data_IF_424450864821
#
_entry.id   IF_424450864821
#
_cell.length_a   1.000
_cell.length_b   1.000
_cell.length_c   1.000
_cell.angle_alpha   90.00
_cell.angle_beta   90.00
_cell.angle_gamma   90.00
#
_symmetry.space_group_name_H-M   'P 1'
#
loop_
_entity.id
_entity.type
_entity.pdbx_description
1 polymer ?
#
# COMPACT_ATOMS: atom_id res chain seq x y z
N UNK A 1 11.65 -4.34 -5.47
CA UNK A 1 10.35 -5.06 -4.81
C UNK A 1 10.34 -4.18 -3.48
N UNK A 2 11.12 -3.70 -2.65
CA UNK A 2 10.98 -2.68 -2.01
C UNK A 2 10.40 -1.23 -2.15
N UNK A 3 10.80 -0.94 -3.14
CA UNK A 3 9.73 0.49 -3.61
C UNK A 3 8.45 0.13 -3.80
N UNK A 4 8.23 -0.86 -4.39
CA UNK A 4 7.04 -1.57 -5.13
C UNK A 4 5.97 -1.83 -3.86
N UNK A 5 7.01 -2.12 -2.58
CA UNK A 5 5.44 -2.29 -1.15
C UNK A 5 5.37 -1.40 -0.55
N UNK A 6 6.47 -0.04 -0.80
CA UNK A 6 6.00 0.94 -0.17
C UNK A 6 5.24 1.64 -1.19
N UNK A 7 5.45 1.83 -2.14
CA UNK A 7 4.35 2.57 -3.37
C UNK A 7 3.11 1.71 -2.90
N UNK A 8 2.85 0.44 -2.71
CA UNK A 8 1.47 0.17 -2.22
C UNK A 8 0.57 0.52 -1.23
N UNK A 9 1.98 0.69 0.05
CA UNK A 9 1.03 1.06 1.54
C UNK A 9 1.24 2.31 1.32
N UNK A 10 1.65 3.54 0.52
CA UNK A 10 1.35 4.56 0.06
C UNK A 10 -0.39 4.53 -0.74
N UNK A 11 -0.23 3.78 -1.44
CA UNK A 11 -1.87 3.96 -2.09
C UNK A 11 -2.68 3.44 -1.28
N UNK A 12 -2.27 2.34 -0.81
CA UNK A 12 -3.71 2.23 0.67
C UNK A 12 -4.28 3.33 1.49
N UNK A 13 -2.80 4.09 2.29
CA UNK A 13 -2.94 5.02 3.15
C UNK A 13 -3.64 6.27 2.51
N UNK A 14 -3.67 6.49 1.14
CA UNK A 14 -4.41 7.74 0.85
C UNK A 14 -5.56 7.33 0.07
N UNK A 15 -6.22 6.04 0.00
CA UNK A 15 -7.69 5.28 -0.46
C UNK A 15 -8.70 6.12 0.29
N UNK A 16 -9.51 6.33 -0.58
CA UNK A 16 -10.77 6.50 0.21
C UNK A 16 -11.84 6.30 -0.81
N UNK A 17 -12.86 5.33 -0.07
CA UNK A 17 -14.03 4.76 -0.86
C UNK A 17 -14.55 6.01 -1.10
N UNK A 18 -15.78 5.77 -2.34
CA UNK A 18 -16.33 6.50 -2.98
C UNK A 18 -17.66 5.81 -2.47
N UNK A 19 -18.37 6.67 -1.22
CA UNK A 19 -19.32 6.23 -1.19
C UNK A 19 -20.92 7.03 -2.11
N UNK A 20 -21.85 6.14 -2.24
CA UNK A 20 -23.46 6.52 -2.86
C UNK A 20 -24.04 6.83 -1.73
N UNK A 21 -24.66 8.17 -1.86
CA UNK A 21 -25.47 8.74 -0.90
C UNK A 21 -24.90 10.30 0.10
N UNK A 22 -25.16 10.35 0.82
CA UNK A 22 -24.86 11.87 0.99
C UNK A 22 -24.24 11.55 2.47
N UNK A 23 -24.30 10.34 3.69
CA UNK A 23 -23.58 9.79 4.56
C UNK A 23 -23.04 8.41 4.56
N UNK A 24 -21.83 8.46 4.80
CA UNK A 24 -21.09 6.95 5.22
C UNK A 24 -21.40 6.45 6.49
N UNK A 25 -21.44 5.21 6.20
CA UNK A 25 -21.95 4.19 7.49
C UNK A 25 -20.72 4.02 8.18
N UNK A 26 -20.68 3.62 9.51
CA UNK A 26 -20.20 3.19 10.17
C UNK A 26 -19.21 1.92 9.86
N UNK A 27 -19.48 1.22 8.79
CA UNK A 27 -18.79 0.05 8.37
C UNK A 27 -17.78 0.17 7.30
N UNK A 28 -17.96 1.28 6.65
CA UNK A 28 -17.28 1.90 5.29
C UNK A 28 -15.91 2.95 5.95
N UNK A 29 -16.13 3.49 7.17
CA UNK A 29 -15.46 4.18 7.73
C UNK A 29 -14.13 3.38 8.90
N UNK A 30 -15.11 2.30 9.10
CA UNK A 30 -13.90 1.37 9.56
C UNK A 30 -13.27 0.78 8.54
N UNK A 31 -13.88 0.15 7.36
CA UNK A 31 -13.40 -0.82 6.38
C UNK A 31 -12.07 0.16 5.88
N UNK A 32 -12.22 1.52 5.86
CA UNK A 32 -11.70 2.48 5.43
C UNK A 32 -10.08 3.02 6.03
N UNK A 33 -10.43 2.85 7.54
CA UNK A 33 -9.17 2.91 8.77
C UNK A 33 -8.56 2.00 8.75
N UNK A 34 -8.83 0.29 8.35
CA UNK A 34 -8.17 -0.43 8.14
C UNK A 34 -6.92 -0.87 7.39
N UNK A 35 -7.27 0.05 5.58
CA UNK A 35 -6.43 0.32 4.59
C UNK A 35 -5.13 1.01 5.50
N UNK A 36 -5.19 1.86 6.24
CA UNK A 36 -3.90 2.63 6.65
C UNK A 36 -3.08 1.83 7.73
N UNK A 37 -4.10 0.93 8.52
CA UNK A 37 -3.15 -0.38 9.36
C UNK A 37 -2.55 -0.72 8.51
N UNK A 38 -2.94 -1.42 7.73
CA UNK A 38 -2.08 -2.14 6.73
C UNK A 38 -1.01 -1.48 5.98
N UNK A 39 -1.10 -0.13 5.89
CA UNK A 39 -0.53 0.42 5.15
C UNK A 39 0.73 0.64 6.15
N UNK A 40 0.46 0.79 7.38
CA UNK A 40 1.70 1.43 8.37
C UNK A 40 2.22 -0.42 8.88
N UNK A 41 1.74 -1.36 8.59
CA UNK A 41 2.33 -2.26 8.94
C UNK A 41 3.12 -2.74 7.71
N UNK A 42 3.06 -2.31 6.66
CA UNK A 42 3.84 -2.71 5.38
C UNK A 42 4.98 -1.53 5.72
N UNK A 43 5.13 -0.36 5.80
CA UNK A 43 5.95 0.39 5.83
C UNK A 43 6.71 -0.20 7.13
N UNK A 44 6.85 0.05 8.41
CA UNK A 44 7.86 -0.62 8.90
C UNK A 44 7.99 -1.59 9.03
N UNK A 45 7.82 -2.79 8.10
CA UNK A 45 8.54 -3.96 7.60
C UNK A 45 9.30 -3.45 6.92
N UNK A 46 9.29 -2.62 6.01
CA UNK A 46 9.92 -2.39 4.84
C UNK A 46 10.82 -1.21 5.81
N UNK A 47 10.96 -0.70 6.44
CA UNK A 47 11.94 0.15 7.39
C UNK A 47 13.19 -0.78 7.99
N UNK A 48 12.40 -1.63 8.65
CA UNK A 48 13.21 -2.97 9.07
C UNK A 48 14.15 -3.38 8.08
N UNK A 49 13.38 -3.73 6.54
CA UNK A 49 14.11 -4.53 5.94
C UNK A 49 15.60 -3.57 5.32
N UNK A 50 15.20 -1.83 5.20
CA UNK A 50 16.00 -0.82 4.85
C UNK A 50 17.13 -0.89 5.47
N UNK A 51 17.19 -0.66 6.97
CA UNK A 51 18.20 -0.45 8.01
C UNK A 51 19.20 -1.84 7.79
N UNK A 52 18.29 -3.07 7.37
CA UNK A 52 19.68 -4.41 7.23
C UNK A 52 20.24 -4.31 6.55
N UNK A 53 19.76 -3.35 4.84
CA UNK A 53 20.21 -3.43 4.00
C UNK A 53 21.52 -2.09 3.91
N UNK A 54 21.08 -1.54 4.31
CA UNK A 54 21.77 -0.35 4.59
C UNK A 54 23.52 -0.59 5.76
N UNK A 55 22.80 -0.88 6.62
CA UNK A 55 23.89 -1.99 7.06
C UNK A 55 24.95 -2.59 6.63
N UNK A 56 24.42 -3.45 5.95
CA UNK A 56 24.93 -4.69 4.86
C UNK A 56 26.31 -3.81 4.39
N UNK A 57 26.56 -2.77 3.97
CA UNK A 57 27.77 -2.20 3.48
C UNK A 57 28.74 -1.92 3.98
N UNK A 58 28.49 -1.82 5.27
CA UNK A 58 29.47 -1.59 6.43
C UNK A 58 29.97 -3.42 6.63
N UNK A 59 29.31 -3.52 7.12
CA UNK A 59 29.51 -4.88 8.13
C UNK A 59 29.80 -6.24 7.33
N UNK A 60 29.52 -6.52 5.70
CA UNK A 60 29.48 -7.34 4.82
C UNK A 60 30.52 -7.24 3.89
N UNK A 61 29.98 -5.78 3.12
CA UNK A 61 31.37 -5.70 1.59
C UNK A 61 32.51 -4.95 2.44
N UNK A 62 32.18 -3.82 2.76
CA UNK A 62 33.46 -3.09 3.07
C UNK A 62 34.52 -3.91 3.75
N UNK A 63 34.46 -5.04 4.61
CA UNK A 63 35.34 -5.74 5.45
C UNK A 63 35.61 -6.54 4.10
N UNK A 64 35.13 -7.24 3.42
CA UNK A 64 35.61 -8.45 2.12
C UNK A 64 36.00 -7.69 1.05
N UNK A 65 35.73 -6.24 1.10
CA UNK A 65 36.96 -5.29 0.04
C UNK A 65 37.84 -5.33 0.85
N UNK A 66 37.89 -4.98 1.55
CA UNK A 66 39.41 -4.69 2.73
C UNK A 66 40.08 -6.05 2.93
N UNK A 67 39.89 -7.34 2.99
CA UNK A 67 40.36 -8.05 3.10
C UNK A 67 41.28 -8.71 1.68
N UNK A 68 40.23 -8.53 0.58
CA UNK A 68 40.25 -8.81 -0.82
C UNK A 68 41.77 -8.13 -1.36
N UNK A 69 41.79 -6.55 -0.90
CA UNK A 69 42.87 -5.89 -1.18
C UNK A 69 43.66 -5.69 -0.55
N UNK A 70 43.50 -5.86 0.84
CA UNK A 70 44.89 -6.19 1.39
C UNK A 70 45.38 -7.09 1.58
N UNK A 71 44.84 -8.41 1.59
CA UNK A 71 45.34 -9.66 2.44
C UNK A 71 45.62 -9.97 0.73
N UNK A 72 44.61 -10.63 0.33
CA UNK A 72 45.42 -11.18 -0.86
C UNK A 72 46.10 -10.30 -2.30
N UNK A 73 45.44 -8.80 -1.77
CA UNK A 73 46.22 -8.45 -2.82
C UNK A 73 48.15 -8.39 -2.18
N UNK A 74 48.26 -7.98 -0.97
CA UNK A 74 49.85 -8.44 -0.57
C UNK A 74 50.41 -9.68 -1.25
N UNK A 75 49.74 -10.96 -0.90
CA UNK A 75 50.49 -12.18 -0.98
C UNK A 75 50.32 -12.61 -2.68
N UNK A 76 49.80 -11.48 -3.38
CA UNK A 76 49.55 -11.48 -5.13
C UNK A 76 50.88 -10.97 -5.58
N UNK A 77 51.03 -9.70 -4.49
CA UNK A 77 52.42 -9.09 -5.09
C UNK A 77 53.61 -9.94 -4.50
N UNK A 78 53.56 -10.68 -3.28
CA UNK A 78 54.92 -11.63 -2.57
C UNK A 78 55.36 -12.50 -3.85
N UNK A 79 54.07 -13.19 -4.25
CA UNK A 79 54.14 -14.08 -5.40
C UNK A 79 55.16 -13.06 -6.73
N UNK A 80 54.23 -12.44 -6.83
CA UNK A 80 55.08 -11.97 -8.27
C UNK A 80 57.00 -11.47 -7.73
N UNK A 81 56.99 -11.10 -6.95
CA UNK A 81 58.48 -10.86 -6.30
C UNK A 81 59.10 -12.47 -6.19
N UNK A 82 58.55 -13.37 -5.91
CA UNK A 82 58.94 -14.21 -5.48
C UNK A 82 59.16 -14.94 -7.12
N UNK A 83 58.39 -15.00 -8.12
CA UNK A 83 58.16 -15.63 -9.53
C UNK A 83 59.54 -15.21 -9.96
N UNK A 84 60.05 -13.47 -10.02
CA UNK A 84 60.73 -12.82 -10.50
C UNK A 84 62.06 -13.51 -9.83
N UNK A 85 62.14 -13.30 -9.06
CA UNK A 85 63.80 -13.82 -8.54
C UNK A 85 63.70 -15.10 -8.76
N UNK A 86 63.03 -16.15 -8.46
CA UNK A 86 63.44 -17.71 -8.96
C UNK A 86 63.66 -17.66 -10.38
N UNK A 87 62.98 -16.87 -11.31
CA UNK A 87 63.62 -16.53 -12.73
C UNK A 87 65.15 -16.44 -12.69
N UNK A 88 65.59 -15.06 -12.02
CA UNK A 88 66.36 -14.64 -11.75
C UNK A 88 67.64 -15.24 -11.22
N UNK A 89 67.70 -16.25 -10.15
CA UNK A 89 68.42 -17.22 -9.84
C UNK A 89 68.21 -18.10 -10.63
N UNK A 90 67.91 -19.10 -10.88
CA UNK A 90 67.87 -19.91 -11.86
C UNK A 90 68.77 -19.77 -13.40
N UNK A 91 68.30 -18.35 -13.79
CA UNK A 91 69.06 -18.18 -14.70
C UNK A 91 70.85 -17.47 -14.76
N UNK A 92 71.04 -17.32 -13.54
CA UNK A 92 72.11 -16.70 -12.66
C UNK A 92 73.06 -18.22 -12.88
N UNK A 93 72.40 -19.07 -11.73
CA UNK A 93 72.81 -20.35 -11.75
C UNK A 93 73.42 -21.32 -12.85
N UNK A 94 72.49 -21.71 -13.73
CA UNK A 94 72.40 -21.90 -14.95
C UNK A 94 74.02 -21.51 -15.54
N UNK A 95 74.35 -20.08 -15.97
CA UNK A 95 75.15 -19.46 -16.11
C UNK A 95 76.41 -19.78 -15.38
N UNK A 96 76.54 -20.23 -14.56
CA UNK A 96 77.65 -20.65 -13.40
C UNK A 96 77.74 -22.00 -14.05
N UNK A 97 76.76 -22.96 -13.69
CA UNK A 97 77.32 -24.04 -13.93
C UNK A 97 77.63 -24.29 -16.09
N UNK A 98 77.42 -23.03 -16.56
CA UNK A 98 78.02 -23.73 -18.07
C UNK A 98 79.42 -22.99 -17.82
N UNK A 99 80.25 -22.40 -16.85
CA UNK A 99 81.28 -21.72 -16.64
C UNK A 99 82.08 -22.69 -16.62
N UNK A 100 83.48 -22.56 -17.99
CA UNK A 100 84.53 -23.40 -18.43
C UNK A 100 85.42 -23.03 -17.06
N UNK A 101 85.80 -24.30 -16.62
CA UNK A 101 86.38 -24.46 -15.53
C UNK A 101 88.22 -23.66 -16.00
N UNK A 102 88.38 -23.48 -17.33
CA UNK A 102 89.92 -22.68 -17.73
C UNK A 102 89.80 -21.32 -17.90
N UNK A 103 88.55 -20.90 -16.99
CA UNK A 103 88.33 -19.34 -16.85
C UNK A 103 89.10 -19.15 -15.59
N UNK A 104 89.38 -17.56 -15.89
CA UNK A 104 90.92 -17.30 -14.85
C UNK A 104 89.85 -17.54 -13.17
N UNK A 105 90.39 -17.89 -12.13
CA UNK A 105 90.58 -17.96 -10.89
C UNK A 105 90.08 -16.41 -10.79
N UNK A 106 89.88 -15.41 -10.86
CA UNK A 106 88.79 -14.39 -10.13
C UNK A 106 87.79 -14.27 -10.80
N UNK A 107 87.54 -14.73 -11.96
CA UNK A 107 86.35 -14.84 -12.71
C UNK A 107 85.19 -15.71 -12.28
N UNK A 108 86.02 -17.03 -11.85
CA UNK A 108 85.47 -18.24 -11.02
C UNK A 108 84.72 -17.83 -9.47
N UNK A 109 85.43 -17.08 -9.37
CA UNK A 109 85.07 -16.69 -7.68
C UNK A 109 84.22 -15.26 -7.82
N UNK A 110 83.98 -14.89 -8.63
CA UNK A 110 82.98 -13.55 -8.99
C UNK A 110 81.95 -13.90 -9.34
N UNK A 111 82.17 -14.94 -10.27
CA UNK A 111 80.60 -16.12 -10.14
C UNK A 111 79.97 -16.71 -9.24
N UNK A 112 81.14 -17.51 -8.54
CA UNK A 112 80.79 -17.98 -7.14
C UNK A 112 80.01 -17.04 -5.83
N UNK A 113 80.59 -15.64 -6.18
CA UNK A 113 79.76 -14.59 -5.17
C UNK A 113 78.40 -14.13 -5.62
N UNK A 114 78.43 -14.35 -7.06
CA UNK A 114 77.01 -13.74 -7.37
C UNK A 114 75.82 -14.63 -7.30
N UNK A 115 76.11 -16.24 -7.46
CA UNK A 115 75.15 -17.21 -7.72
C UNK A 115 74.95 -16.83 -5.82
N UNK A 116 75.76 -16.94 -4.76
CA UNK A 116 76.35 -16.77 -3.53
C UNK A 116 74.70 -15.67 -3.07
N UNK A 117 75.16 -14.62 -3.61
CA UNK A 117 74.27 -13.52 -3.74
C UNK A 117 72.75 -13.22 -4.31
N UNK A 118 72.71 -13.72 -5.23
CA UNK A 118 71.45 -14.13 -5.55
C UNK A 118 70.76 -15.31 -5.14
N UNK A 119 71.06 -16.00 -4.82
CA UNK A 119 70.94 -17.41 -3.62
C UNK A 119 69.89 -16.97 -2.44
N UNK A 120 70.77 -16.25 -1.54
CA UNK A 120 70.40 -15.83 -0.20
C UNK A 120 69.16 -14.20 -0.43
N UNK A 121 69.28 -13.47 -1.62
CA UNK A 121 67.90 -12.68 -1.62
C UNK A 121 66.71 -13.96 -2.41
N UNK A 122 66.94 -14.81 -3.42
CA UNK A 122 65.47 -15.82 -3.51
C UNK A 122 65.44 -16.29 -2.25
N UNK A 123 66.04 -16.93 -1.13
CA UNK A 123 65.82 -17.92 0.06
C UNK A 123 64.73 -16.51 0.74
N UNK A 124 65.29 -15.18 0.97
CA UNK A 124 64.60 -13.96 1.88
C UNK A 124 63.54 -14.26 1.11
N UNK A 125 63.07 -13.57 0.01
CA UNK A 125 61.93 -13.76 -1.15
C UNK A 125 61.09 -14.99 -0.69
N UNK A 126 61.36 -16.07 -1.01
CA UNK A 126 60.43 -17.02 -0.68
C UNK A 126 60.27 -17.24 0.53
N UNK A 127 60.72 -17.37 1.58
CA UNK A 127 60.13 -16.89 3.11
C UNK A 127 59.20 -16.24 3.62
N UNK A 128 59.51 -14.58 2.43
CA UNK A 128 58.30 -13.71 2.53
C UNK A 128 57.25 -14.29 1.96
N UNK A 129 56.96 -14.77 0.83
CA UNK A 129 55.86 -15.61 0.23
C UNK A 129 55.46 -16.89 0.78
N UNK A 130 55.87 -17.26 1.68
CA UNK A 130 55.18 -18.38 2.39
C UNK A 130 54.66 -18.27 3.74
N UNK A 131 55.25 -16.63 4.38
CA UNK A 131 55.00 -16.15 5.15
C UNK A 131 53.45 -15.58 4.79
N UNK A 132 53.36 -15.04 3.95
CA UNK A 132 52.28 -13.99 3.22
C UNK A 132 50.90 -14.95 3.12
N UNK A 133 51.66 -16.72 2.23
CA UNK A 133 50.19 -17.39 2.45
C UNK A 133 49.92 -17.51 3.27
N UNK A 134 50.75 -17.94 4.43
CA UNK A 134 50.32 -18.33 5.58
C UNK A 134 49.27 -17.38 6.71
N UNK A 135 49.58 -16.07 6.42
CA UNK A 135 49.12 -15.39 7.23
C UNK A 135 47.51 -14.95 6.35
N UNK A 136 47.59 -15.53 5.18
CA UNK A 136 46.27 -14.99 4.30
C UNK A 136 44.86 -16.21 4.71
N UNK A 137 45.88 -17.55 4.91
CA UNK A 137 45.08 -18.71 5.09
C UNK A 137 44.79 -18.56 6.76
N UNK A 138 45.13 -18.07 7.87
CA UNK A 138 44.84 -17.62 9.49
C UNK A 138 43.90 -16.69 9.12
N UNK A 139 44.10 -15.68 8.28
CA UNK A 139 43.71 -14.20 8.16
C UNK A 139 41.95 -14.23 8.10
N UNK A 140 41.75 -15.44 6.99
CA UNK A 140 40.12 -15.99 6.22
C UNK A 140 39.89 -16.35 7.38
N UNK A 141 40.44 -17.11 8.58
CA UNK A 141 39.26 -17.79 9.42
C UNK A 141 38.24 -17.00 10.13
N UNK A 142 38.75 -15.35 10.45
CA UNK A 142 38.44 -14.76 11.02
C UNK A 142 37.68 -13.03 10.30
N UNK A 143 38.89 -12.69 9.75
CA UNK A 143 38.43 -11.66 8.83
C UNK A 143 37.46 -11.70 7.64
N UNK A 144 37.58 -13.12 7.24
CA UNK A 144 36.11 -13.44 6.29
C UNK A 144 35.11 -14.15 7.11
N UNK A 145 35.06 -14.84 8.26
CA UNK A 145 34.27 -15.33 8.88
C UNK A 145 33.43 -14.10 9.53
N UNK A 146 33.50 -13.76 10.35
CA UNK A 146 33.27 -12.48 11.22
C UNK A 146 32.36 -11.92 10.57
N UNK A 147 32.60 -10.89 9.58
CA UNK A 147 31.47 -10.28 8.47
C UNK A 147 30.27 -11.19 7.81
N UNK A 148 30.51 -12.58 7.53
CA UNK A 148 29.50 -13.30 7.05
C UNK A 148 28.70 -13.42 8.25
N UNK A 149 29.05 -13.93 9.41
CA UNK A 149 28.48 -14.07 10.71
C UNK A 149 27.43 -13.14 11.05
N UNK A 150 28.07 -11.38 11.04
CA UNK A 150 27.38 -10.72 11.91
C UNK A 150 26.15 -10.11 10.71
N UNK A 151 26.57 -10.30 9.53
CA UNK A 151 25.61 -10.03 8.48
C UNK A 151 24.50 -11.14 8.86
N UNK A 152 24.40 -12.38 9.09
CA UNK A 152 23.43 -13.57 9.30
C UNK A 152 22.60 -12.99 10.60
N UNK A 153 23.72 -12.36 11.97
CA UNK A 153 23.05 -11.83 13.27
C UNK A 153 21.81 -10.63 12.15
N UNK A 154 21.96 -9.58 11.53
CA UNK A 154 21.46 -8.36 10.78
C UNK A 154 20.34 -9.65 10.59
N UNK A 155 20.31 -10.46 9.86
CA UNK A 155 19.41 -11.23 8.89
C UNK A 155 18.18 -11.61 9.96
N UNK A 156 18.75 -12.21 11.09
CA UNK A 156 17.91 -12.97 12.09
C UNK A 156 17.43 -11.58 12.62
N UNK A 157 17.76 -10.77 13.02
CA UNK A 157 17.56 -9.47 13.71
C UNK A 157 15.83 -9.18 12.86
N UNK A 158 16.58 -8.66 11.52
CA UNK A 158 14.91 -8.06 10.62
C UNK A 158 13.94 -9.44 10.54
N UNK A 159 13.98 -10.32 10.58
CA UNK A 159 13.14 -11.53 10.82
C UNK A 159 12.51 -11.70 12.00
N UNK A 160 13.44 -11.37 13.33
CA UNK A 160 12.34 -11.51 14.87
C UNK A 160 11.43 -9.85 14.42
N UNK A 161 12.24 -8.87 13.98
CA UNK A 161 11.23 -7.62 14.06
C UNK A 161 9.81 -7.86 13.41
N UNK A 162 10.17 -8.31 12.08
CA UNK A 162 8.81 -8.75 11.13
C UNK A 162 7.75 -9.59 11.79
N UNK A 163 8.37 -10.89 12.94
CA UNK A 163 7.40 -11.72 13.77
C UNK A 163 6.95 -11.02 14.65
N UNK A 164 7.72 -9.91 15.37
CA UNK A 164 7.21 -9.24 16.33
C UNK A 164 6.08 -8.39 16.20
N UNK A 165 6.30 -7.73 14.95
CA UNK A 165 5.51 -6.91 13.89
C UNK A 165 4.07 -7.83 13.58
N UNK A 166 4.25 -8.54 13.24
CA UNK A 166 2.93 -9.55 13.07
C UNK A 166 2.12 -10.09 14.01
N UNK A 167 2.60 -10.54 15.14
CA UNK A 167 1.96 -10.14 16.07
C UNK A 167 1.76 -9.15 17.24
N UNK A 168 2.00 -8.26 17.07
CA UNK A 168 1.55 -7.04 17.27
C UNK A 168 0.24 -6.22 16.63
N UNK A 169 0.06 -6.80 15.30
CA UNK A 169 -0.82 -6.86 14.35
C UNK A 169 -2.30 -7.85 14.60
N UNK A 170 -2.06 -8.98 15.36
CA UNK A 170 -2.59 -9.55 15.52
C UNK A 170 -4.42 -9.21 16.26
N UNK A 171 -4.25 -9.11 16.90
CA UNK A 171 -5.42 -8.51 17.53
C UNK A 171 -6.37 -7.72 16.42
N UNK A 172 -5.66 -6.60 16.18
CA UNK A 172 -6.48 -6.12 14.91
C UNK A 172 -6.98 -6.73 13.91
N UNK A 173 -6.21 -7.49 13.31
CA UNK A 173 -6.78 -8.96 12.37
C UNK A 173 -7.83 -9.91 12.42
N UNK A 174 -7.61 -9.88 13.89
CA UNK A 174 -9.01 -11.23 14.31
C UNK A 174 -10.29 -9.30 14.49
N UNK A 175 -10.25 -8.75 15.04
CA UNK A 175 -11.22 -7.87 15.54
C UNK A 175 -11.74 -7.41 13.74
N UNK A 176 -11.04 -7.36 13.07
CA UNK A 176 -11.05 -6.84 11.63
C UNK A 176 -12.31 -7.51 10.84
N UNK A 177 -11.41 -9.63 11.28
CA UNK A 177 -11.77 -10.76 10.43
C UNK A 177 -13.18 -10.72 11.10
N UNK A 178 -13.76 -10.31 12.18
CA UNK A 178 -15.12 -10.39 12.52
C UNK A 178 -16.54 -9.51 12.29
N UNK A 179 -15.47 -7.88 12.09
CA UNK A 179 -15.87 -7.15 11.66
C UNK A 179 -16.91 -7.34 10.22
N UNK A 180 -15.97 -7.62 9.36
CA UNK A 180 -15.33 -8.56 8.13
C UNK A 180 -17.40 -9.36 7.85
N UNK A 181 -17.17 -9.98 8.93
CA UNK A 181 -17.88 -11.33 8.67
C UNK A 181 -19.34 -10.53 9.50
N UNK A 182 -19.51 -9.83 10.17
CA UNK A 182 -20.48 -9.01 10.64
C UNK A 182 -21.31 -8.60 9.64
N UNK A 183 -21.11 -7.58 9.10
CA UNK A 183 -21.14 -6.59 7.61
C UNK A 183 -21.52 -7.93 6.54
N UNK A 184 -20.96 -9.13 6.46
CA UNK A 184 -21.16 -9.80 5.49
C UNK A 184 -22.88 -10.46 5.99
N UNK A 185 -22.71 -11.12 6.99
CA UNK A 185 -24.47 -11.27 7.68
C UNK A 185 -25.27 -10.77 7.79
N UNK A 186 -24.98 -8.88 8.04
CA UNK A 186 -25.93 -7.96 7.63
C UNK A 186 -26.50 -8.06 6.47
N UNK A 187 -25.80 -7.65 5.37
CA UNK A 187 -25.78 -7.73 3.99
C UNK A 187 -26.85 -8.45 3.58
N UNK A 188 -26.54 -9.85 3.81
CA UNK A 188 -27.25 -10.89 3.17
C UNK A 188 -28.44 -10.80 4.04
N UNK A 189 -28.92 -10.70 5.17
CA UNK A 189 -29.99 -10.42 5.97
C UNK A 189 -30.75 -9.24 5.22
N UNK A 190 -30.26 -8.22 5.41
CA UNK A 190 -30.82 -6.74 4.48
C UNK A 190 -31.01 -7.23 2.95
N UNK A 191 -30.44 -8.14 2.67
CA UNK A 191 -31.00 -8.14 0.59
C UNK A 191 -31.95 -8.93 0.73
N UNK A 192 -31.96 -10.44 1.74
CA UNK A 192 -33.39 -11.07 1.82
C UNK A 192 -34.35 -10.17 1.67
N UNK A 193 -34.48 -9.22 2.69
CA UNK A 193 -35.63 -8.81 3.37
C UNK A 193 -36.37 -7.83 2.50
N UNK A 194 -34.93 -7.07 1.41
CA UNK A 194 -35.61 -5.67 0.70
C UNK A 194 -35.72 -6.28 -0.38
N UNK A 195 -35.69 -7.71 -0.78
CA UNK A 195 -36.16 -8.37 -2.34
C UNK A 195 -37.38 -8.94 -1.65
N UNK A 196 -38.01 -9.47 -0.91
CA UNK A 196 -39.00 -9.52 0.08
C UNK A 196 -40.18 -8.62 -0.48
N UNK A 197 -39.71 -7.27 0.74
CA UNK A 197 -40.37 -6.06 0.29
C UNK A 197 -40.56 -5.86 -1.13
N UNK A 198 -39.66 -5.53 -2.04
CA UNK A 198 -39.68 -5.23 -3.43
C UNK A 198 -40.34 -6.22 -4.29
N UNK A 199 -40.27 -7.79 -4.32
CA UNK A 199 -41.37 -8.63 -4.76
C UNK A 199 -42.96 -8.25 -4.11
N UNK A 200 -43.47 -7.96 -2.91
CA UNK A 200 -44.51 -7.96 -2.44
C UNK A 200 -44.67 -6.35 -3.00
N UNK A 201 -44.20 -5.38 -2.77
CA UNK A 201 -44.63 -4.13 -3.58
C UNK A 201 -44.54 -4.08 -4.82
N UNK A 202 -44.31 -5.22 -5.69
CA UNK A 202 -44.46 -5.53 -7.27
C UNK A 202 -45.85 -5.93 -7.58
N UNK A 203 -46.05 -7.42 -6.60
CA UNK A 203 -46.85 -8.16 -6.94
C UNK A 203 -48.45 -7.10 -6.84
N UNK A 204 -48.46 -6.43 -5.49
CA UNK A 204 -49.91 -6.33 -4.72
C UNK A 204 -49.54 -4.70 -4.26
N UNK A 205 -49.38 -3.28 -5.65
CA UNK A 205 -48.97 -2.03 -5.00
C UNK A 205 -49.97 -1.18 -4.35
N UNK A 206 -51.62 -1.72 -4.84
CA UNK A 206 -52.52 -0.84 -4.58
C UNK A 206 -52.79 -1.30 -2.78
N UNK A 207 -52.66 -2.35 -2.56
CA UNK A 207 -52.46 -2.85 -0.93
C UNK A 207 -51.77 -2.12 0.32
N UNK A 208 -50.58 -1.71 -0.58
CA UNK A 208 -49.55 -1.26 -0.05
C UNK A 208 -49.55 0.46 0.32
N UNK A 209 -50.78 0.66 -0.36
CA UNK A 209 -51.20 2.44 -0.45
C UNK A 209 -51.41 2.20 1.06
N UNK A 210 -51.24 3.20 1.66
CA UNK A 210 -51.46 3.62 3.56
C UNK A 210 -52.15 4.94 2.61
N UNK A 211 -53.65 4.48 2.95
CA UNK A 211 -54.31 5.73 3.03
C UNK A 211 -55.06 5.82 4.20
N UNK A 212 -54.38 6.97 4.95
CA UNK A 212 -54.96 7.54 5.90
C UNK A 212 -56.65 8.13 6.19
N UNK A 213 -57.04 7.64 7.38
CA UNK A 213 -58.49 8.53 7.18
C UNK A 213 -58.42 9.40 7.70
N UNK A 214 -57.22 10.25 7.91
CA UNK A 214 -57.73 11.64 9.03
C UNK A 214 -56.56 12.31 7.89
N UNK A 215 -55.52 11.67 6.92
CA UNK A 215 -54.31 12.72 6.35
C UNK A 215 -54.51 12.40 5.00
N UNK A 216 -54.71 13.12 3.68
CA UNK A 216 -54.48 12.71 2.10
C UNK A 216 -53.85 13.25 2.13
N UNK A 217 -53.09 12.90 1.07
CA UNK A 217 -51.48 13.26 0.54
C UNK A 217 -51.40 13.18 -0.98
N UNK A 218 -50.77 14.04 -2.06
CA UNK A 218 -50.66 13.51 -3.55
C UNK A 218 -50.51 14.52 -4.28
N UNK A 219 -50.22 14.76 -5.82
CA UNK A 219 -50.02 15.61 -6.60
C UNK A 219 -51.60 16.04 -7.27
N UNK A 220 -51.99 17.49 -6.82
CA UNK A 220 -53.23 18.44 -7.55
C UNK A 220 -52.53 18.96 -8.32
N UNK A 221 -53.15 19.47 -9.87
CA UNK A 221 -53.25 20.45 -10.37
C UNK A 221 -54.24 21.80 -9.72
N UNK A 222 -53.17 22.88 -9.48
CA UNK A 222 -54.26 23.85 -9.19
C UNK A 222 -54.55 24.86 -10.22
N UNK A 223 -55.47 25.57 -10.78
CA UNK A 223 -55.97 26.25 -12.07
C UNK A 223 -55.66 27.98 -10.92
N UNK A 224 -54.81 28.37 -11.38
CA UNK A 224 -54.05 30.05 -11.68
C UNK A 224 -54.66 30.66 -12.57
N UNK A 225 -54.98 31.74 -11.77
CA UNK A 225 -55.37 32.78 -12.73
C UNK A 225 -53.84 33.57 -13.28
N UNK A 226 -53.79 33.95 -14.90
CA UNK A 226 -52.35 34.54 -15.24
C UNK A 226 -53.04 36.06 -15.99
N UNK A 227 -52.27 36.70 -16.22
CA UNK A 227 -52.61 37.83 -17.50
C UNK A 227 -53.07 37.64 -18.80
N UNK A 228 -52.91 36.27 -19.03
CA UNK A 228 -53.56 36.15 -20.64
C UNK A 228 -54.13 34.60 -20.49
N UNK A 229 -54.93 34.23 -19.41
CA UNK A 229 -56.00 33.18 -19.46
C UNK A 229 -55.55 32.61 -17.84
N UNK A 230 -55.74 30.92 -17.78
CA UNK A 230 -55.71 30.02 -16.72
C UNK A 230 -54.30 28.65 -16.72
N UNK A 231 -53.42 29.37 -16.03
CA UNK A 231 -53.16 27.96 -16.00
C UNK A 231 -53.15 26.72 -14.92
N UNK A 232 -52.77 25.56 -15.50
CA UNK A 232 -52.82 24.28 -13.91
C UNK A 232 -51.03 24.20 -13.65
N UNK A 233 -51.08 24.33 -12.65
CA UNK A 233 -49.46 24.58 -11.91
C UNK A 233 -50.16 22.92 -10.55
N UNK A 234 -48.92 21.98 -10.76
CA UNK A 234 -49.06 21.01 -10.19
C UNK A 234 -48.14 21.15 -8.89
N UNK A 235 -48.86 20.93 -7.86
CA UNK A 235 -48.57 20.85 -6.58
C UNK A 235 -48.95 19.33 -5.70
N UNK A 236 -47.82 19.27 -4.62
CA UNK A 236 -48.01 18.23 -3.78
C UNK A 236 -49.13 18.68 -2.60
N UNK A 237 -50.15 18.45 -2.84
CA UNK A 237 -50.95 18.86 -1.65
C UNK A 237 -50.99 17.72 -0.34
N UNK A 238 -51.36 18.14 0.56
CA UNK A 238 -51.53 17.12 2.36
C UNK A 238 -52.72 18.18 2.87
N UNK A 239 -53.68 17.50 3.40
CA UNK A 239 -54.94 17.62 4.00
C UNK A 239 -54.97 16.80 5.25
N UNK A 240 -54.90 17.82 6.14
CA UNK A 240 -55.33 17.42 7.58
C UNK A 240 -56.71 16.93 8.11
N UNK A 241 -57.39 16.15 8.28
CA UNK A 241 -58.62 16.53 8.60
C UNK A 241 -59.69 17.07 10.12
N UNK A 242 -58.22 17.20 11.30
CA UNK A 242 -58.82 17.97 12.29
C UNK A 242 -58.76 19.39 12.14
N UNK A 243 -57.71 19.58 11.83
CA UNK A 243 -57.33 20.96 11.41
C UNK A 243 -58.45 21.79 10.47
N UNK A 244 -59.06 20.82 9.54
CA UNK A 244 -59.35 21.20 7.98
C UNK A 244 -58.15 21.66 7.39
N UNK A 245 -57.15 21.72 7.81
CA UNK A 245 -55.91 22.29 7.22
C UNK A 245 -55.69 21.92 5.54
N UNK A 246 -55.31 22.43 4.69
CA UNK A 246 -54.61 21.71 3.18
C UNK A 246 -53.47 22.91 3.22
N UNK A 247 -52.02 22.04 3.10
CA UNK A 247 -51.12 22.77 2.53
C UNK A 247 -50.63 22.05 1.32
N UNK A 248 -49.90 23.23 0.61
CA UNK A 248 -49.94 23.32 -1.14
C UNK A 248 -48.21 23.16 -1.32
N UNK A 249 -47.58 22.54 -1.70
CA UNK A 249 -46.22 22.93 -2.35
C UNK A 249 -45.63 22.99 -3.77
N UNK A 250 -45.46 24.11 -4.37
CA UNK A 250 -45.24 23.75 -5.78
C UNK A 250 -44.42 23.01 -5.81
N UNK A 251 -44.80 21.56 -7.14
CA UNK A 251 -43.69 20.65 -7.41
C UNK A 251 -43.08 20.76 -9.01
N UNK A 252 -41.71 20.95 -8.80
CA UNK A 252 -41.18 20.38 -10.19
C UNK A 252 -40.55 19.32 -10.28
N UNK A 253 -40.57 18.61 -11.25
CA UNK A 253 -39.85 17.08 -11.38
C UNK A 253 -38.64 17.10 -12.10
N UNK A 254 -38.54 18.26 -12.83
CA UNK A 254 -37.29 18.60 -13.60
C UNK A 254 -36.00 19.20 -12.64
N UNK A 255 -36.67 20.09 -11.53
CA UNK A 255 -35.63 20.86 -10.49
C UNK A 255 -35.64 19.47 -9.39
N UNK A 256 -35.79 18.61 -9.55
CA UNK A 256 -34.97 17.49 -8.42
C UNK A 256 -36.61 17.72 -7.02
N UNK A 257 -37.43 18.60 -7.04
CA UNK A 257 -38.60 18.43 -5.93
C UNK A 257 -39.58 19.79 -5.30
N UNK A 258 -39.91 19.82 -4.51
CA UNK A 258 -41.12 20.87 -3.99
C UNK A 258 -39.94 21.66 -3.45
N UNK A 259 -40.56 22.95 -4.42
CA UNK A 259 -39.66 24.18 -4.55
C UNK A 259 -40.58 25.75 -4.27
N UNK A 260 -40.49 26.47 -4.09
CA UNK A 260 -41.60 27.56 -3.74
C UNK A 260 -42.25 27.95 -1.98
N UNK A 261 -42.89 28.68 -1.63
CA UNK A 261 -43.82 28.86 -0.31
C UNK A 261 -44.41 28.01 -0.18
N UNK A 262 -44.76 27.42 0.91
CA UNK A 262 -45.62 26.52 1.53
C UNK A 262 -47.23 27.25 1.60
N UNK A 263 -48.20 27.56 0.51
CA UNK A 263 -49.11 27.64 1.10
C UNK A 263 -50.52 27.29 1.30
N UNK A 264 -50.78 27.53 2.54
CA UNK A 264 -51.82 26.95 3.72
C UNK A 264 -53.45 27.55 4.05
N UNK A 265 -54.45 26.90 3.18
CA UNK A 265 -55.52 27.17 3.65
C UNK A 265 -56.73 26.28 4.85
N UNK A 266 -57.62 26.96 5.30
CA UNK A 266 -57.99 26.04 6.39
C UNK A 266 -59.43 25.98 5.28
N UNK A 267 -59.79 24.47 5.12
CA UNK A 267 -61.01 24.56 4.41
C UNK A 267 -62.47 24.37 4.58
N UNK A 268 -63.10 25.41 4.61
CA UNK A 268 -64.26 25.70 4.97
C UNK A 268 -65.52 24.46 3.75
N UNK A 269 -65.28 24.10 2.52
CA UNK A 269 -66.36 23.46 1.52
C UNK A 269 -64.95 23.07 0.92
N UNK A 270 -65.43 21.56 0.48
CA UNK A 270 -65.25 20.90 -0.61
C UNK A 270 -66.11 20.21 -1.89
N UNK A 271 -66.21 20.87 -3.37
CA UNK A 271 -67.38 20.74 -3.90
C UNK A 271 -66.76 19.75 -4.71
N UNK A 272 -67.46 18.37 -5.14
CA UNK A 272 -67.31 18.14 -6.69
C UNK A 272 -67.81 18.45 -7.80
N UNK A 273 -66.90 18.71 -8.65
CA UNK A 273 -67.13 19.47 -9.76
C UNK A 273 -68.05 18.63 -11.08
N UNK A 274 -69.29 18.67 -11.16
CA UNK A 274 -69.94 18.36 -12.81
C UNK A 274 -69.09 17.79 -14.04
N UNK A 275 -69.02 16.83 -14.38
CA UNK A 275 -68.37 16.36 -15.76
C UNK A 275 -68.18 17.58 -16.59
N UNK A 276 -69.25 17.78 -17.19
CA UNK A 276 -69.71 18.97 -18.08
C UNK A 276 -69.48 20.39 -17.67
N UNK A 277 -68.70 20.49 -16.74
CA UNK A 277 -68.75 21.99 -16.13
C UNK A 277 -67.30 22.63 -16.83
N UNK A 278 -66.25 21.84 -16.68
CA UNK A 278 -64.69 22.06 -16.88
C UNK A 278 -64.29 21.01 -18.22
N UNK A 279 -63.05 21.26 -18.79
CA UNK A 279 -62.41 20.86 -19.86
C UNK A 279 -61.42 19.87 -19.35
N UNK A 280 -61.45 19.43 -18.38
CA UNK A 280 -60.89 18.69 -17.07
C UNK A 280 -61.40 17.53 -16.32
N UNK A 281 -60.94 16.35 -15.93
CA UNK A 281 -61.53 15.29 -15.18
C UNK A 281 -61.05 14.91 -13.85
N UNK A 282 -62.12 14.62 -13.19
CA UNK A 282 -61.89 14.39 -11.28
C UNK A 282 -61.20 15.94 -10.53
N UNK A 283 -62.05 16.73 -11.15
CA UNK A 283 -62.08 18.42 -10.55
C UNK A 283 -63.45 18.37 -9.39
N UNK A 284 -62.39 19.66 -8.05
CA UNK A 284 -62.95 19.80 -7.28
C UNK A 284 -62.94 21.00 -7.08
N UNK A 285 -63.77 22.03 -6.22
CA UNK A 285 -63.66 23.22 -5.78
C UNK A 285 -63.34 23.18 -4.24
N UNK A 286 -62.28 24.26 -3.96
CA UNK A 286 -61.91 24.66 -2.75
C UNK A 286 -62.38 25.49 -2.08
N UNK A 287 -63.37 26.33 -1.00
CA UNK A 287 -63.15 26.93 -0.37
C UNK A 287 -63.00 26.91 1.02
N UNK A 288 -61.84 28.41 1.09
CA UNK A 288 -61.22 28.40 1.89
C UNK A 288 -61.97 29.61 3.51
N UNK A 289 -61.75 29.27 4.54
CA UNK A 289 -62.31 30.54 5.75
C UNK A 289 -61.66 31.42 5.43
N UNK A 290 -62.31 32.49 5.40
CA UNK A 290 -61.68 34.19 5.29
C UNK A 290 -60.80 33.99 7.16
#
# INVERSE_FOLDING_TARGET
LSSAKRKFADSLNEFKFRCIGDAETDDEICIAKSLQEFATVLRNLEDERMRMIENASEVLITPLEKFRKEQIGAAKDAKKKYDKETEKYCGVLEKHLNLSSKKKESQLQEADSQVDLVRQHFYEVSLEYVFKVQEVQERKMFEFVEPLLAFLQGLFTFYHHGYELAKDFSDFKTELTISIQNTRNRFEGTRSEVESLMKKMKENPHEHKNISPYTMEGYLYVQEKRHFGTSWVKHYCTYQRESKRITMVPFDQKSGGKGGEDEAVILKSCTRRKTDSIEKRFCFDVEAVD
#
